data_IF_915509572416
#
_entry.id   IF_915509572416
#
_cell.length_a   1.000
_cell.length_b   1.000
_cell.length_c   1.000
_cell.angle_alpha   90.00
_cell.angle_beta   90.00
_cell.angle_gamma   90.00
#
_symmetry.space_group_name_H-M   'P 1'
#
loop_
_entity.id
_entity.type
_entity.pdbx_description
1 polymer ?
#
# COMPACT_ATOMS: atom_id res chain seq x y z
N UNK A 1 36.83 -11.12 9.34
CA UNK A 1 36.03 -12.58 8.93
C UNK A 1 34.52 -12.19 8.20
N UNK A 2 34.64 -11.65 7.09
CA UNK A 2 33.67 -11.88 6.27
C UNK A 2 34.06 -11.21 4.93
N UNK A 3 34.85 -11.28 4.16
CA UNK A 3 34.73 -10.45 2.99
C UNK A 3 35.70 -11.99 2.09
N UNK A 4 34.25 -12.56 1.54
CA UNK A 4 34.71 -13.63 0.77
C UNK A 4 33.61 -14.27 0.22
N UNK A 5 33.02 -13.74 -0.40
CA UNK A 5 32.38 -14.24 -1.77
C UNK A 5 31.90 -13.42 -2.94
N UNK A 6 33.25 -12.12 -3.60
CA UNK A 6 32.35 -11.86 -4.92
C UNK A 6 33.75 -11.45 -5.41
N UNK A 7 34.40 -12.17 -6.08
CA UNK A 7 35.59 -12.71 -7.20
C UNK A 7 35.57 -13.90 -7.72
N UNK A 8 35.30 -14.18 -8.63
CA UNK A 8 34.98 -15.06 -9.99
C UNK A 8 34.75 -14.78 -10.83
N UNK A 9 35.62 -14.52 -11.98
CA UNK A 9 35.30 -14.20 -13.29
C UNK A 9 34.94 -13.22 -14.61
N UNK A 10 35.88 -12.68 -14.22
CA UNK A 10 36.33 -11.85 -15.81
C UNK A 10 37.59 -12.72 -16.68
N UNK A 11 36.87 -12.71 -17.67
CA UNK A 11 37.77 -13.04 -18.74
C UNK A 11 38.10 -14.23 -19.43
N UNK A 12 38.37 -14.32 -21.16
CA UNK A 12 38.31 -13.57 -21.78
C UNK A 12 38.80 -14.77 -23.24
N UNK A 13 38.12 -13.94 -24.52
CA UNK A 13 38.80 -14.43 -25.78
C UNK A 13 38.10 -15.75 -26.55
N UNK A 14 37.36 -15.17 -27.80
CA UNK A 14 37.50 -15.50 -28.73
C UNK A 14 38.04 -16.73 -29.82
N UNK A 15 37.11 -16.78 -31.17
CA UNK A 15 37.07 -17.38 -32.47
C UNK A 15 36.16 -18.89 -32.27
N UNK A 16 34.99 -19.34 -33.01
CA UNK A 16 34.91 -19.08 -34.85
C UNK A 16 33.97 -19.37 -35.84
N UNK A 17 33.47 -19.11 -36.25
CA UNK A 17 32.02 -19.39 -37.37
C UNK A 17 32.34 -20.94 -37.58
N UNK A 18 30.71 -21.55 -37.53
CA UNK A 18 30.47 -22.61 -38.60
C UNK A 18 29.04 -22.83 -37.79
N UNK A 19 28.15 -23.46 -39.04
CA UNK A 19 26.70 -23.97 -38.98
C UNK A 19 26.23 -25.29 -38.46
N UNK A 20 25.57 -25.70 -37.13
CA UNK A 20 25.76 -27.11 -37.34
C UNK A 20 23.85 -27.12 -37.87
N UNK A 21 23.90 -28.33 -38.90
CA UNK A 21 23.01 -29.40 -39.71
C UNK A 21 21.97 -29.59 -39.06
N UNK A 22 20.31 -29.32 -38.81
CA UNK A 22 19.53 -30.28 -38.49
C UNK A 22 19.40 -31.34 -38.55
N UNK A 23 19.74 -32.22 -38.36
CA UNK A 23 20.01 -34.02 -38.66
C UNK A 23 18.07 -34.49 -38.63
N UNK A 24 17.41 -34.24 -39.55
CA UNK A 24 16.09 -35.43 -39.13
C UNK A 24 16.86 -36.66 -38.77
N UNK A 25 15.83 -37.00 -37.87
CA UNK A 25 16.16 -39.14 -37.49
C UNK A 25 14.62 -39.01 -37.22
N UNK A 26 14.67 -40.14 -37.29
CA UNK A 26 12.84 -40.77 -37.59
C UNK A 26 11.90 -41.06 -36.38
N UNK A 27 10.89 -41.28 -36.46
CA UNK A 27 9.45 -40.90 -35.50
C UNK A 27 9.40 -42.70 -35.64
N UNK A 28 9.54 -43.30 -34.78
CA UNK A 28 8.71 -44.63 -34.25
C UNK A 28 7.15 -44.58 -34.05
N UNK A 29 6.44 -45.22 -34.24
CA UNK A 29 5.15 -45.28 -33.95
C UNK A 29 5.18 -46.29 -32.91
N UNK A 30 4.74 -46.19 -31.53
CA UNK A 30 4.21 -46.93 -30.94
C UNK A 30 2.55 -47.52 -31.01
N UNK A 31 2.77 -48.54 -32.05
CA UNK A 31 1.97 -49.14 -32.44
C UNK A 31 2.51 -50.68 -32.14
N UNK A 32 2.29 -51.62 -31.28
CA UNK A 32 2.51 -53.08 -30.74
C UNK A 32 2.90 -53.06 -29.28
N UNK A 33 1.93 -53.24 -28.49
CA UNK A 33 2.49 -54.13 -27.01
C UNK A 33 0.64 -54.77 -26.85
N UNK A 34 0.83 -55.99 -26.98
CA UNK A 34 -0.14 -57.32 -26.97
C UNK A 34 -0.69 -56.90 -25.68
N UNK A 35 -2.00 -57.02 -24.91
CA UNK A 35 -2.51 -56.92 -24.05
C UNK A 35 -3.46 -58.54 -24.58
N UNK A 36 -3.39 -59.57 -23.59
CA UNK A 36 -4.02 -60.64 -23.87
C UNK A 36 -5.53 -60.63 -23.09
N UNK A 37 -6.13 -61.16 -23.51
CA UNK A 37 -7.70 -61.39 -22.74
C UNK A 37 -8.20 -61.98 -22.03
N UNK A 38 -8.29 -61.48 -20.37
CA UNK A 38 -9.13 -63.05 -20.40
C UNK A 38 -10.33 -63.07 -20.38
N UNK A 39 -10.81 -64.33 -20.76
CA UNK A 39 -12.54 -64.76 -20.90
C UNK A 39 -13.64 -64.80 -20.35
N UNK A 40 -14.67 -65.10 -20.20
CA UNK A 40 -15.69 -64.89 -19.33
C UNK A 40 -15.63 -65.69 -17.85
N UNK A 41 -16.06 -64.64 -17.42
CA UNK A 41 -17.24 -65.75 -15.90
C UNK A 41 -17.56 -64.67 -14.65
N UNK A 42 -18.72 -64.62 -14.70
CA UNK A 42 -19.49 -63.83 -13.71
C UNK A 42 -20.44 -62.46 -13.88
N UNK A 43 -21.75 -63.62 -13.89
CA UNK A 43 -22.95 -61.83 -13.87
C UNK A 43 -22.76 -61.45 -12.53
N UNK A 44 -22.67 -60.06 -12.41
CA UNK A 44 -22.93 -59.72 -11.06
C UNK A 44 -23.07 -57.96 -12.09
N UNK A 45 -24.31 -57.86 -12.24
CA UNK A 45 -24.89 -56.72 -12.43
C UNK A 45 -24.69 -55.95 -11.66
N UNK A 46 -23.75 -55.05 -11.66
CA UNK A 46 -23.22 -53.83 -11.14
C UNK A 46 -24.76 -52.81 -11.87
N UNK A 47 -25.83 -52.54 -11.25
CA UNK A 47 -26.85 -51.90 -11.64
C UNK A 47 -26.09 -50.04 -11.29
N UNK A 48 -25.00 -49.90 -12.58
CA UNK A 48 -25.02 -48.70 -12.40
C UNK A 48 -26.65 -47.87 -12.30
N UNK A 49 -26.71 -47.04 -10.83
CA UNK A 49 -27.67 -46.05 -11.54
C UNK A 49 -27.74 -44.89 -11.55
N UNK A 50 -27.84 -44.90 -13.33
CA UNK A 50 -28.17 -43.75 -13.81
C UNK A 50 -28.97 -43.13 -12.97
N UNK A 51 -28.76 -41.95 -12.25
CA UNK A 51 -29.34 -41.34 -11.64
C UNK A 51 -29.46 -40.26 -12.61
N UNK A 52 -30.53 -40.74 -13.51
CA UNK A 52 -31.88 -40.11 -13.89
C UNK A 52 -32.42 -39.03 -13.26
N UNK A 53 -32.14 -37.71 -13.48
CA UNK A 53 -32.60 -36.09 -12.97
C UNK A 53 -34.13 -36.29 -13.06
N UNK A 54 -34.41 -37.31 -11.70
CA UNK A 54 -35.53 -37.06 -10.92
C UNK A 54 -36.02 -35.76 -10.86
N UNK A 55 -36.38 -35.21 -11.24
CA UNK A 55 -37.36 -33.81 -11.12
C UNK A 55 -37.30 -34.20 -9.56
N UNK A 56 -37.80 -32.77 -9.07
CA UNK A 56 -37.47 -32.58 -7.48
C UNK A 56 -38.62 -33.63 -7.10
N UNK A 57 -38.26 -34.32 -6.14
CA UNK A 57 -39.54 -35.31 -5.28
C UNK A 57 -39.79 -34.39 -4.32
N UNK A 58 -41.26 -34.20 -4.81
CA UNK A 58 -42.17 -33.31 -3.93
C UNK A 58 -41.89 -34.29 -2.57
N UNK A 59 -41.51 -35.43 -2.49
CA UNK A 59 -42.01 -36.41 -1.60
C UNK A 59 -40.98 -36.62 0.08
N UNK A 60 -40.06 -35.34 -0.02
CA UNK A 60 -39.27 -36.10 0.98
C UNK A 60 -39.37 -34.40 2.06
N UNK A 61 -41.01 -34.11 2.56
CA UNK A 61 -41.27 -33.20 3.32
C UNK A 61 -41.58 -33.82 5.06
N UNK A 62 -40.69 -34.73 5.29
CA UNK A 62 -41.21 -35.14 6.92
C UNK A 62 -40.42 -34.76 8.20
N UNK A 63 -40.92 -34.74 8.78
CA UNK A 63 -40.08 -34.62 10.34
C UNK A 63 -38.44 -34.90 10.27
N UNK A 64 -38.66 -36.37 9.94
CA UNK A 64 -37.37 -36.69 9.95
C UNK A 64 -36.52 -36.70 8.42
N UNK A 65 -36.94 -35.84 7.47
CA UNK A 65 -36.68 -36.18 6.04
C UNK A 65 -35.82 -34.61 6.60
N UNK A 66 -36.22 -33.05 7.91
CA UNK A 66 -35.57 -32.22 7.78
C UNK A 66 -33.93 -32.20 7.80
N UNK A 67 -33.35 -31.21 7.33
CA UNK A 67 -32.05 -30.94 7.24
C UNK A 67 -31.77 -29.97 8.17
N UNK A 68 -30.36 -30.09 8.62
CA UNK A 68 -30.07 -29.07 9.42
C UNK A 68 -30.00 -27.14 8.58
N UNK A 69 -29.68 -26.26 9.44
CA UNK A 69 -29.76 -25.08 8.67
C UNK A 69 -28.29 -25.06 8.05
N UNK A 70 -27.57 -25.37 8.62
CA UNK A 70 -26.08 -25.58 7.71
C UNK A 70 -25.66 -25.88 6.69
N UNK A 71 -26.52 -27.27 6.59
CA UNK A 71 -26.72 -27.66 5.17
C UNK A 71 -27.45 -27.28 4.40
N UNK A 72 -28.54 -26.79 4.43
CA UNK A 72 -29.78 -25.81 3.51
C UNK A 72 -28.98 -24.59 3.39
N UNK A 73 -28.03 -23.95 3.84
CA UNK A 73 -27.06 -22.97 3.31
C UNK A 73 -26.02 -23.08 2.63
N UNK A 74 -25.23 -24.71 2.96
CA UNK A 74 -24.31 -24.48 2.04
C UNK A 74 -24.84 -25.27 0.91
N UNK A 75 -25.92 -26.17 0.53
CA UNK A 75 -25.97 -26.04 -0.94
C UNK A 75 -26.48 -25.06 -1.72
N UNK A 76 -26.87 -24.23 -0.91
CA UNK A 76 -27.71 -22.90 -1.44
C UNK A 76 -26.06 -22.07 -1.65
N UNK A 77 -25.00 -21.60 -0.80
CA UNK A 77 -24.08 -20.96 -0.98
C UNK A 77 -22.61 -21.17 -1.41
N UNK A 78 -22.59 -22.43 -1.51
CA UNK A 78 -21.17 -23.08 -1.91
C UNK A 78 -20.90 -23.53 -3.15
N UNK A 79 -19.81 -23.59 -3.85
CA UNK A 79 -19.45 -24.18 -4.91
C UNK A 79 -19.20 -25.04 -4.32
N UNK A 80 -18.63 -26.36 -5.60
CA UNK A 80 -17.43 -27.08 -5.65
C UNK A 80 -16.22 -26.94 -5.09
N UNK A 81 -15.28 -27.37 -4.56
CA UNK A 81 -14.12 -26.78 -4.01
C UNK A 81 -13.21 -26.50 -4.93
N UNK A 82 -13.35 -27.12 -5.84
CA UNK A 82 -12.60 -26.43 -7.56
C UNK A 82 -13.00 -25.58 -8.18
N UNK A 83 -14.53 -25.15 -8.28
CA UNK A 83 -15.23 -24.18 -8.62
C UNK A 83 -15.26 -22.87 -7.83
N UNK A 84 -14.78 -23.08 -6.34
CA UNK A 84 -14.23 -21.50 -5.17
C UNK A 84 -12.83 -21.82 -5.74
N UNK A 85 -11.37 -22.52 -5.89
CA UNK A 85 -10.54 -22.63 -6.57
C UNK A 85 -10.25 -21.55 -7.54
N UNK A 86 -11.12 -21.85 -8.86
CA UNK A 86 -11.09 -21.32 -9.78
C UNK A 86 -12.03 -19.90 -10.10
N UNK A 87 -12.66 -19.15 -8.30
CA UNK A 87 -13.45 -17.71 -8.75
C UNK A 87 -14.98 -18.05 -8.66
N UNK A 88 -15.07 -19.22 -9.28
CA UNK A 88 -16.52 -19.28 -9.67
C UNK A 88 -17.84 -19.12 -8.45
N UNK A 89 -16.97 -18.80 -7.57
CA UNK A 89 -17.72 -18.24 -6.66
C UNK A 89 -18.83 -16.99 -6.12
N UNK A 90 -18.29 -16.18 -7.54
CA UNK A 90 -18.69 -14.95 -7.75
C UNK A 90 -20.18 -14.57 -7.41
N UNK A 91 -20.88 -14.07 -6.97
CA UNK A 91 -22.29 -13.60 -7.00
C UNK A 91 -22.79 -14.67 -6.16
N UNK A 92 -22.55 -15.83 -5.47
CA UNK A 92 -23.07 -16.71 -4.33
C UNK A 92 -23.54 -15.73 -3.29
N UNK A 93 -25.10 -16.41 -2.57
CA UNK A 93 -25.63 -15.43 -1.61
C UNK A 93 -24.99 -15.54 -0.21
N UNK A 94 -25.15 -14.64 0.43
CA UNK A 94 -24.09 -14.68 1.62
C UNK A 94 -25.33 -15.34 2.70
N UNK A 95 -24.65 -16.47 3.43
CA UNK A 95 -25.12 -17.56 4.64
C UNK A 95 -26.07 -16.14 5.61
N UNK A 96 -27.40 -15.85 5.58
CA UNK A 96 -27.98 -15.17 6.58
C UNK A 96 -28.12 -16.12 8.03
N UNK A 97 -27.81 -15.92 9.17
CA UNK A 97 -28.36 -16.62 10.54
C UNK A 97 -29.81 -16.03 10.94
N UNK A 98 -30.72 -16.83 10.98
CA UNK A 98 -32.14 -16.75 10.95
C UNK A 98 -32.35 -16.51 12.11
N UNK A 99 -31.89 -16.90 13.48
CA UNK A 99 -31.88 -17.26 14.47
C UNK A 99 -31.09 -15.77 15.19
N UNK A 100 -31.09 -15.03 14.95
CA UNK A 100 -30.38 -13.88 15.48
C UNK A 100 -31.69 -13.26 15.93
N UNK A 101 -31.59 -12.44 17.01
CA UNK A 101 -33.07 -11.70 17.42
C UNK A 101 -34.30 -12.01 17.42
N UNK A 102 -34.51 -13.75 17.50
CA UNK A 102 -35.66 -14.66 18.10
C UNK A 102 -35.38 -14.94 19.00
N UNK A 103 -36.68 -14.76 20.52
CA UNK A 103 -36.90 -15.23 21.54
C UNK A 103 -37.72 -16.47 21.50
N UNK A 104 -36.63 -17.20 22.58
CA UNK A 104 -37.60 -18.40 22.80
C UNK A 104 -38.70 -18.75 23.48
N UNK A 105 -39.89 -19.11 23.15
CA UNK A 105 -41.23 -19.16 23.75
C UNK A 105 -41.97 -18.19 23.13
N UNK A 106 -41.55 -17.66 22.27
CA UNK A 106 -42.70 -16.81 21.57
C UNK A 106 -43.38 -17.11 19.84
N UNK A 107 -43.84 -17.61 20.07
CA UNK A 107 -44.83 -18.51 18.41
C UNK A 107 -45.82 -18.10 18.22
N UNK A 108 -46.70 -18.36 17.23
CA UNK A 108 -47.86 -18.03 16.33
C UNK A 108 -48.90 -18.66 17.81
N UNK A 109 -48.52 -19.90 18.54
CA UNK A 109 -49.34 -20.01 19.59
C UNK A 109 -49.89 -19.33 21.01
N UNK A 110 -49.26 -18.05 20.54
CA UNK A 110 -49.64 -17.20 22.01
C UNK A 110 -49.60 -17.64 23.06
N UNK A 111 -48.68 -18.36 23.52
CA UNK A 111 -48.51 -18.87 24.94
C UNK A 111 -47.32 -18.53 25.56
N UNK A 112 -47.45 -17.90 27.26
CA UNK A 112 -46.85 -17.23 27.85
C UNK A 112 -46.43 -18.65 28.94
N UNK A 113 -44.85 -18.70 28.34
CA UNK A 113 -43.97 -20.01 29.08
C UNK A 113 -43.54 -19.26 30.59
N UNK A 114 -43.59 -19.81 31.40
CA UNK A 114 -43.13 -19.39 32.74
C UNK A 114 -41.36 -19.66 32.09
N UNK A 115 -40.28 -18.99 32.84
CA UNK A 115 -38.87 -19.03 32.77
C UNK A 115 -39.02 -19.01 31.03
N UNK A 116 -39.25 -18.70 30.54
CA UNK A 116 -39.34 -18.33 29.33
C UNK A 116 -39.17 -17.24 28.72
N UNK A 117 -40.50 -16.70 28.86
CA UNK A 117 -41.12 -15.51 28.05
C UNK A 117 -41.91 -14.63 29.17
N UNK A 118 -41.88 -15.13 30.53
CA UNK A 118 -42.24 -14.53 31.72
C UNK A 118 -41.39 -15.04 33.02
N UNK A 119 -40.94 -14.40 34.27
CA UNK A 119 -40.87 -15.08 35.35
C UNK A 119 -40.87 -16.14 35.86
N UNK A 120 -40.82 -17.28 35.99
CA UNK A 120 -41.23 -18.12 36.64
C UNK A 120 -41.85 -18.00 38.12
N UNK A 121 -41.16 -17.26 39.03
CA UNK A 121 -41.99 -16.93 39.85
C UNK A 121 -42.21 -15.18 40.40
N UNK A 122 -43.14 -14.80 40.63
CA UNK A 122 -43.82 -13.60 41.09
C UNK A 122 -44.01 -13.69 42.97
N UNK A 123 -44.19 -12.56 42.69
CA UNK A 123 -44.59 -11.99 44.48
C UNK A 123 -45.60 -12.88 45.11
N UNK A 124 -46.53 -13.54 44.34
CA UNK A 124 -47.82 -14.13 44.70
C UNK A 124 -47.99 -15.53 44.45
N UNK A 125 -46.04 -16.21 44.08
CA UNK A 125 -45.92 -17.54 44.39
C UNK A 125 -45.52 -17.86 42.40
N UNK A 126 -45.97 -18.98 42.28
CA UNK A 126 -45.44 -19.96 40.78
C UNK A 126 -46.49 -19.60 39.58
N UNK A 127 -45.50 -18.93 38.78
CA UNK A 127 -46.55 -18.52 37.01
C UNK A 127 -47.14 -19.72 36.60
N UNK A 128 -48.41 -19.79 36.51
CA UNK A 128 -48.78 -21.00 35.69
C UNK A 128 -48.83 -20.26 34.44
N UNK A 129 -48.56 -21.39 33.00
CA UNK A 129 -49.18 -21.34 31.78
C UNK A 129 -49.95 -20.30 31.46
N UNK A 130 -50.28 -19.52 30.72
CA UNK A 130 -51.12 -18.53 30.36
C UNK A 130 -50.91 -17.97 28.60
N UNK A 131 -52.23 -17.66 28.34
CA UNK A 131 -52.19 -17.18 26.82
C UNK A 131 -51.55 -15.60 27.21
N UNK A 132 -50.32 -15.47 25.84
CA UNK A 132 -49.54 -14.63 25.44
C UNK A 132 -50.34 -13.59 25.18
N UNK A 133 -50.80 -12.14 25.51
CA UNK A 133 -51.75 -11.28 24.66
C UNK A 133 -50.76 -11.04 23.21
N UNK A 134 -51.96 -10.64 22.31
CA UNK A 134 -51.44 -10.24 20.93
C UNK A 134 -50.67 -9.23 20.75
N UNK A 135 -51.16 -8.25 21.60
CA UNK A 135 -50.26 -6.79 21.77
C UNK A 135 -48.67 -7.00 21.86
N UNK A 136 -48.07 -7.89 22.85
CA UNK A 136 -47.02 -8.16 23.35
C UNK A 136 -46.30 -9.24 22.25
N UNK A 137 -47.07 -10.08 21.63
CA UNK A 137 -46.63 -10.78 20.28
C UNK A 137 -46.74 -10.02 19.15
N UNK A 138 -47.61 -8.94 18.82
CA UNK A 138 -47.57 -7.89 17.73
C UNK A 138 -46.08 -7.09 17.88
N UNK A 139 -46.04 -6.63 19.35
CA UNK A 139 -45.03 -5.57 19.68
C UNK A 139 -43.32 -6.37 19.37
N UNK A 140 -43.39 -7.97 19.80
CA UNK A 140 -42.14 -8.92 19.07
C UNK A 140 -41.94 -8.95 18.05
N UNK A 141 -43.08 -9.01 17.10
CA UNK A 141 -42.72 -9.13 15.67
C UNK A 141 -42.24 -7.94 15.02
N UNK A 142 -42.76 -7.01 15.42
CA UNK A 142 -42.35 -5.57 14.75
C UNK A 142 -40.92 -5.11 15.59
N UNK A 143 -40.56 -5.62 17.07
CA UNK A 143 -39.47 -5.44 17.05
C UNK A 143 -38.05 -6.75 16.06
N UNK A 144 -38.55 -7.89 16.20
CA UNK A 144 -37.87 -8.69 14.76
C UNK A 144 -37.47 -8.47 13.33
N UNK A 145 -38.62 -7.82 13.37
CA UNK A 145 -38.43 -6.92 12.20
C UNK A 145 -37.70 -5.62 11.79
N UNK A 146 -37.89 -4.97 12.80
CA UNK A 146 -37.11 -3.82 13.12
C UNK A 146 -35.40 -4.24 13.08
N UNK A 147 -35.32 -5.60 14.49
CA UNK A 147 -34.04 -6.16 13.69
C UNK A 147 -33.27 -6.66 12.52
N UNK A 148 -34.11 -7.50 12.08
CA UNK A 148 -34.13 -8.12 10.73
C UNK A 148 -33.58 -6.72 9.54
N UNK A 149 -34.05 -5.72 9.52
CA UNK A 149 -34.04 -4.77 8.85
C UNK A 149 -32.57 -3.91 9.29
N UNK A 150 -32.26 -3.95 10.23
CA UNK A 150 -31.35 -3.00 10.85
C UNK A 150 -29.79 -4.28 10.03
N UNK A 151 -29.90 -5.49 10.45
CA UNK A 151 -28.62 -6.49 10.00
C UNK A 151 -28.87 -6.57 8.46
N UNK A 152 -30.06 -6.37 7.42
CA UNK A 152 -29.91 -6.16 6.10
C UNK A 152 -29.75 -5.31 5.89
N UNK A 153 -30.11 -3.32 6.57
CA UNK A 153 -29.21 -2.66 6.19
C UNK A 153 -27.36 -2.19 6.33
N UNK A 154 -26.75 -2.72 7.78
CA UNK A 154 -25.69 -3.36 7.57
C UNK A 154 -25.51 -4.01 6.37
N UNK A 155 -25.82 -4.89 5.56
CA UNK A 155 -25.29 -5.84 4.97
C UNK A 155 -25.22 -5.46 3.30
N UNK A 156 -26.35 -4.41 3.49
CA UNK A 156 -26.90 -3.39 1.61
C UNK A 156 -26.13 -2.65 1.77
N UNK A 157 -25.71 -1.57 2.11
CA UNK A 157 -24.81 -1.03 1.64
C UNK A 157 -23.13 -1.03 1.33
N UNK A 158 -23.19 -1.56 0.14
CA UNK A 158 -21.53 -1.56 -0.24
C UNK A 158 -20.44 -1.26 0.26
N UNK A 159 -19.84 -2.97 1.15
CA UNK A 159 -19.03 -2.70 2.28
C UNK A 159 -18.71 -1.24 2.88
N UNK A 160 -18.64 -0.94 4.50
CA UNK A 160 -18.19 -0.02 5.20
C UNK A 160 -16.77 0.53 4.52
N UNK A 161 -17.38 1.77 3.07
CA UNK A 161 -16.15 2.23 2.77
C UNK A 161 -15.59 3.15 4.26
N UNK A 162 -13.86 3.31 3.88
CA UNK A 162 -13.13 3.47 4.54
C UNK A 162 -12.94 5.24 4.44
N UNK A 163 -13.19 5.55 5.61
CA UNK A 163 -12.99 7.09 6.16
C UNK A 163 -11.62 7.29 5.01
N UNK A 164 -11.42 8.68 5.00
CA UNK A 164 -10.73 9.12 4.61
C UNK A 164 -9.23 9.46 5.20
N UNK A 165 -9.45 9.16 6.05
CA UNK A 165 -7.85 8.94 7.39
C UNK A 165 -7.76 7.82 7.24
N UNK A 166 -8.52 6.48 7.25
CA UNK A 166 -8.09 5.69 7.27
C UNK A 166 -7.59 4.63 5.73
N UNK A 167 -7.86 5.32 4.73
CA UNK A 167 -7.48 4.81 3.36
C UNK A 167 -6.41 5.27 3.17
N UNK A 168 -5.58 4.24 2.42
CA UNK A 168 -3.99 4.17 1.71
C UNK A 168 -4.08 5.36 0.31
N UNK A 169 -3.24 5.24 -0.36
CA UNK A 169 -3.34 6.52 -1.59
C UNK A 169 -4.51 6.47 -2.22
N UNK A 170 -5.88 5.26 -2.56
CA UNK A 170 -6.38 5.42 -3.39
C UNK A 170 -7.49 4.27 -3.19
N UNK A 171 -9.29 4.91 -2.89
CA UNK A 171 -9.72 4.67 -2.96
C UNK A 171 -10.13 3.17 -1.97
N UNK A 172 -10.17 2.08 -2.32
CA UNK A 172 -10.31 0.65 -1.32
C UNK A 172 -8.97 -0.13 -1.79
N UNK A 173 -8.17 0.59 -2.53
CA UNK A 173 -6.58 -0.38 -2.59
C UNK A 173 -5.90 0.06 -1.38
N UNK A 174 -5.56 -1.51 -0.77
CA UNK A 174 -4.38 -1.29 0.44
C UNK A 174 -3.19 -0.67 0.58
N UNK A 175 -2.83 -0.24 -0.69
CA UNK A 175 -1.69 0.43 -1.24
C UNK A 175 -1.35 1.75 -0.40
N UNK A 176 -0.16 2.29 0.49
CA UNK A 176 -0.38 3.33 1.41
C UNK A 176 -1.24 3.34 2.67
N UNK A 177 -1.44 2.20 3.08
CA UNK A 177 -2.63 2.12 4.50
C UNK A 177 -1.12 1.50 5.13
N UNK A 178 -1.39 2.10 6.63
CA UNK A 178 -0.28 1.49 8.05
C UNK A 178 -0.93 0.58 7.93
N UNK A 179 -0.23 -0.56 8.91
CA UNK A 179 -0.84 -1.84 9.46
C UNK A 179 0.09 -1.74 10.94
N UNK A 180 -0.26 -2.69 11.47
CA UNK A 180 0.15 -2.87 13.30
C UNK A 180 1.93 -3.06 13.21
N UNK A 181 2.47 -2.79 14.21
CA UNK A 181 3.15 -3.04 14.32
C UNK A 181 4.01 -4.96 13.83
N UNK A 182 5.09 -5.75 13.80
CA UNK A 182 5.62 -7.12 13.54
C UNK A 182 4.82 -7.25 15.52
N UNK A 183 4.43 -9.04 15.10
CA UNK A 183 4.69 -9.36 15.92
C UNK A 183 5.55 -10.38 16.67
N UNK A 184 5.57 -9.83 18.09
CA UNK A 184 6.80 -10.70 18.77
C UNK A 184 6.77 -12.61 18.79
N UNK A 185 7.85 -12.85 19.02
CA UNK A 185 7.73 -14.40 19.32
C UNK A 185 7.43 -15.04 20.95
N UNK A 186 8.06 -14.08 21.46
CA UNK A 186 8.13 -13.70 23.20
C UNK A 186 7.01 -12.32 23.37
N UNK A 187 6.32 -13.38 24.87
CA UNK A 187 5.12 -12.27 25.38
C UNK A 187 6.23 -10.57 26.21
N UNK A 188 7.26 -10.54 26.08
CA UNK A 188 8.32 -9.99 26.81
C UNK A 188 8.58 -8.94 26.15
N UNK A 189 9.08 -8.97 24.79
CA UNK A 189 9.26 -8.20 24.00
C UNK A 189 8.37 -7.56 23.17
N UNK A 190 7.90 -6.48 23.31
CA UNK A 190 6.73 -5.40 22.20
C UNK A 190 7.52 -4.48 21.58
N UNK A 191 6.91 -4.46 20.04
CA UNK A 191 7.58 -3.23 19.16
C UNK A 191 6.80 -2.38 19.07
N UNK A 192 6.14 -1.64 19.52
CA UNK A 192 4.86 -0.51 19.63
C UNK A 192 5.30 0.36 18.55
N UNK A 193 6.83 0.93 18.85
CA UNK A 193 7.37 2.14 18.18
C UNK A 193 7.56 1.68 16.46
N UNK A 194 7.21 0.65 15.96
CA UNK A 194 7.02 -0.19 14.36
C UNK A 194 5.86 0.50 13.78
N UNK A 195 5.89 1.31 12.91
CA UNK A 195 5.03 1.25 11.99
C UNK A 195 5.06 0.72 10.93
N UNK A 196 4.24 0.27 10.02
CA UNK A 196 4.36 -0.88 8.86
C UNK A 196 3.36 0.16 8.00
N UNK A 197 3.90 -0.27 6.45
CA UNK A 197 3.17 0.34 5.24
C UNK A 197 3.28 -0.56 4.25
N UNK A 198 2.07 -0.72 3.87
CA UNK A 198 2.04 -1.60 1.85
C UNK A 198 2.28 -0.84 1.27
N UNK A 199 3.35 -1.28 0.37
CA UNK A 199 3.64 -0.24 -0.53
C UNK A 199 3.12 -1.07 -2.47
N UNK A 200 3.26 -2.22 -2.14
CA UNK A 200 2.72 -2.41 -3.43
C UNK A 200 1.66 -3.97 -3.38
N UNK A 201 0.53 -3.99 -3.84
CA UNK A 201 -0.32 -4.79 -3.56
C UNK A 201 -0.20 -5.43 -4.83
N UNK A 202 0.12 -6.29 -5.64
CA UNK A 202 -0.48 -7.00 -6.65
C UNK A 202 -0.98 -8.24 -6.96
N UNK A 203 -2.02 -8.87 -7.72
CA UNK A 203 -2.31 -9.95 -8.16
C UNK A 203 -1.42 -11.01 -9.36
N UNK A 204 -0.36 -11.90 -8.72
CA UNK A 204 -0.10 -12.86 -9.85
C UNK A 204 -0.86 -13.90 -10.15
N UNK A 205 -0.58 -14.31 -11.56
CA UNK A 205 -0.86 -16.23 -11.72
C UNK A 205 0.03 -16.70 -12.13
N UNK A 206 0.44 -17.97 -11.58
CA UNK A 206 1.04 -18.93 -12.14
C UNK A 206 0.22 -20.42 -13.03
N UNK A 207 0.95 -20.81 -13.92
CA UNK A 207 0.82 -21.85 -14.26
C UNK A 207 1.04 -23.09 -13.29
N UNK A 208 0.30 -24.40 -12.85
CA UNK A 208 0.53 -25.22 -12.57
C UNK A 208 -0.25 -26.60 -13.14
N UNK A 209 0.54 -27.53 -12.67
CA UNK A 209 0.02 -29.13 -13.70
C UNK A 209 -1.22 -29.32 -13.57
N UNK A 210 -1.62 -29.24 -12.15
CA UNK A 210 -2.55 -30.31 -10.90
C UNK A 210 -3.78 -29.30 -11.13
N UNK A 211 -3.37 -27.14 -11.25
CA UNK A 211 -4.57 -26.56 -10.99
C UNK A 211 -4.63 -25.79 -11.77
N UNK A 212 -3.52 -25.78 -13.01
CA UNK A 212 -4.08 -24.67 -14.08
C UNK A 212 -3.61 -23.36 -13.52
N UNK A 213 -4.53 -22.18 -13.51
CA UNK A 213 -3.98 -20.60 -13.61
C UNK A 213 -4.25 -20.64 -11.79
N UNK A 214 -3.30 -20.86 -11.10
CA UNK A 214 -2.83 -20.59 -9.64
C UNK A 214 -2.61 -19.22 -9.32
N UNK A 215 -3.64 -18.18 -8.10
CA UNK A 215 -3.74 -16.96 -7.98
C UNK A 215 -2.74 -17.08 -6.74
N UNK A 216 -1.48 -16.05 -6.74
CA UNK A 216 -0.97 -15.16 -5.47
C UNK A 216 -1.20 -13.82 -5.96
N UNK A 217 -0.80 -13.29 -4.15
CA UNK A 217 -0.47 -12.01 -4.47
C UNK A 217 0.66 -11.67 -3.95
N UNK A 218 1.09 -10.91 -4.50
CA UNK A 218 2.40 -10.31 -4.36
C UNK A 218 2.54 -8.84 -3.36
N UNK A 219 3.33 -8.99 -2.05
CA UNK A 219 3.05 -8.16 -1.38
C UNK A 219 4.22 -7.53 -0.98
N UNK A 220 4.72 -5.57 -1.19
CA UNK A 220 5.60 -5.08 -0.92
C UNK A 220 5.42 -4.80 0.33
N UNK A 221 5.80 -4.75 1.65
CA UNK A 221 5.53 -4.40 3.39
C UNK A 221 7.08 -3.75 3.41
N UNK A 222 6.58 -2.53 4.06
CA UNK A 222 7.85 -1.58 4.69
C UNK A 222 7.66 -1.71 6.16
N UNK A 223 8.33 -1.45 7.09
CA UNK A 223 8.94 -1.79 8.70
C UNK A 223 9.43 -0.58 8.94
N UNK A 224 9.39 0.10 10.11
CA UNK A 224 10.79 0.72 10.52
C UNK A 224 9.86 1.71 11.83
N UNK A 225 11.19 2.44 12.53
CA UNK A 225 10.71 3.17 13.66
C UNK A 225 10.40 4.11 14.09
N UNK A 226 10.74 4.90 12.64
CA UNK A 226 10.57 6.46 12.67
C UNK A 226 11.85 7.11 13.28
N UNK A 227 12.86 6.07 13.63
CA UNK A 227 14.47 6.83 14.46
C UNK A 227 15.54 6.45 13.40
N UNK A 228 15.64 6.61 12.30
CA UNK A 228 16.54 5.69 11.15
C UNK A 228 16.32 4.06 10.87
N UNK A 229 15.45 3.40 11.79
CA UNK A 229 15.51 1.95 11.48
C UNK A 229 14.53 1.39 10.51
N UNK A 230 14.84 1.31 9.55
CA UNK A 230 13.64 0.75 8.81
C UNK A 230 14.22 -0.47 7.59
N UNK A 231 13.12 -1.34 7.62
CA UNK A 231 13.37 -2.66 6.61
C UNK A 231 12.23 -2.96 5.52
N UNK A 232 12.40 -3.74 4.63
CA UNK A 232 11.19 -3.73 3.40
C UNK A 232 11.60 -5.32 3.21
N UNK A 233 10.38 -6.05 2.86
CA UNK A 233 10.38 -7.30 2.32
C UNK A 233 9.38 -7.29 1.21
N UNK A 234 9.65 -8.09 -0.14
CA UNK A 234 8.67 -8.41 -0.90
C UNK A 234 8.06 -9.87 -0.60
N UNK A 235 6.89 -10.59 -0.58
CA UNK A 235 6.35 -11.71 -0.25
C UNK A 235 5.55 -12.21 -1.30
N UNK A 236 5.13 -13.17 -1.61
CA UNK A 236 4.41 -14.12 -2.57
C UNK A 236 3.59 -15.09 -1.60
N UNK A 237 2.03 -14.55 -1.40
CA UNK A 237 1.34 -15.30 -0.45
C UNK A 237 0.11 -16.32 -1.67
N UNK A 238 -0.32 -17.24 -1.63
CA UNK A 238 -2.01 -17.40 -1.61
C UNK A 238 -2.84 -16.99 -1.70
N UNK A 239 -3.90 -16.65 -2.75
CA UNK A 239 -5.04 -15.87 -2.55
C UNK A 239 -5.88 -16.14 -1.49
N UNK A 240 -6.64 -15.51 -0.92
CA UNK A 240 -7.39 -15.78 0.02
C UNK A 240 -6.99 -16.36 1.58
N UNK A 241 -5.87 -15.66 1.96
CA UNK A 241 -4.95 -15.76 3.56
C UNK A 241 -6.00 -14.58 4.23
N UNK A 242 -6.24 -13.67 2.97
CA UNK A 242 -6.88 -12.14 4.50
C UNK A 242 -5.89 -11.59 5.14
N UNK A 243 -6.08 -11.39 6.47
CA UNK A 243 -4.92 -10.31 7.28
C UNK A 243 -4.06 -10.94 7.61
N UNK A 244 -4.13 -13.10 7.58
CA UNK A 244 -2.96 -13.27 8.33
C UNK A 244 -1.36 -13.60 7.03
N UNK A 245 -1.89 -12.66 5.68
CA UNK A 245 -0.87 -12.50 4.20
C UNK A 245 -0.31 -11.37 4.93
N UNK A 246 -0.75 -10.31 5.23
CA UNK A 246 -0.03 -8.97 5.58
C UNK A 246 0.63 -9.01 6.53
N UNK A 247 0.16 -9.65 8.18
CA UNK A 247 1.22 -10.20 8.89
C UNK A 247 2.11 -10.54 8.92
N UNK A 248 1.85 -11.68 8.15
CA UNK A 248 3.53 -12.49 7.55
C UNK A 248 3.98 -11.90 7.17
N UNK A 249 3.54 -10.57 6.00
CA UNK A 249 5.05 -9.85 5.79
C UNK A 249 5.39 -8.25 6.57
N UNK A 250 4.55 -8.10 7.60
CA UNK A 250 4.52 -7.06 8.52
C UNK A 250 5.92 -8.24 8.98
N UNK A 251 6.12 -9.45 9.66
CA UNK A 251 6.78 -9.86 10.71
C UNK A 251 7.80 -10.12 9.43
N UNK A 252 8.08 -10.60 8.69
CA UNK A 252 9.32 -10.60 8.02
C UNK A 252 9.81 -9.31 7.41
N UNK A 253 9.02 -8.25 7.18
CA UNK A 253 10.01 -7.25 6.90
C UNK A 253 10.79 -6.49 8.42
N UNK A 254 10.14 -6.72 9.65
CA UNK A 254 10.79 -6.60 10.83
C UNK A 254 12.18 -7.21 10.93
N UNK A 255 12.33 -8.79 10.20
CA UNK A 255 13.39 -9.50 10.54
C UNK A 255 14.73 -8.82 9.16
N UNK A 256 14.49 -7.66 8.66
CA UNK A 256 15.19 -7.52 7.80
C UNK A 256 15.18 -5.92 7.51
N UNK A 257 15.79 -5.25 8.73
CA UNK A 257 15.80 -4.32 9.14
C UNK A 257 17.22 -3.78 9.10
N UNK A 258 17.48 -2.40 8.34
CA UNK A 258 18.96 -1.34 8.02
C UNK A 258 18.87 -0.24 9.06
N UNK A 259 19.91 -0.05 9.45
CA UNK A 259 19.93 1.40 10.45
C UNK A 259 20.59 2.39 8.96
N UNK A 260 19.78 3.85 9.06
CA UNK A 260 20.30 4.78 8.23
C UNK A 260 20.70 5.83 9.40
N UNK A 261 21.77 6.80 9.19
CA UNK A 261 22.34 7.57 9.80
C UNK A 261 21.51 8.93 9.63
N UNK A 262 20.94 9.90 10.14
CA UNK A 262 20.42 11.00 9.95
C UNK A 262 20.83 11.96 10.14
N UNK A 263 20.67 12.79 9.51
CA UNK A 263 21.21 14.41 9.79
C UNK A 263 20.75 14.89 10.46
N UNK A 264 21.18 15.43 11.76
CA UNK A 264 19.77 16.42 12.71
C UNK A 264 18.69 15.55 13.16
N UNK A 265 18.58 14.10 12.79
CA UNK A 265 17.29 13.29 12.88
C UNK A 265 16.20 14.04 12.22
N UNK A 266 16.62 14.40 10.94
CA UNK A 266 15.62 14.95 9.74
C UNK A 266 16.05 15.17 8.65
N UNK A 267 17.07 14.90 8.00
CA UNK A 267 18.03 14.54 7.14
C UNK A 267 18.20 13.81 6.43
N UNK A 268 18.90 13.59 5.17
CA UNK A 268 20.06 12.94 4.69
C UNK A 268 21.31 13.55 5.00
N UNK A 269 22.65 13.24 4.75
CA UNK A 269 23.65 14.01 5.05
C UNK A 269 24.23 14.72 3.89
N UNK A 270 23.80 14.59 2.74
CA UNK A 270 24.41 14.57 1.48
C UNK A 270 23.05 14.63 0.29
N UNK A 271 23.48 15.05 -0.87
CA UNK A 271 22.81 14.99 -2.22
C UNK A 271 23.32 13.58 -2.99
N UNK A 272 22.46 12.39 -3.42
CA UNK A 272 23.68 11.44 -4.02
C UNK A 272 22.61 10.69 -4.92
N UNK A 273 23.46 10.16 -5.96
CA UNK A 273 22.55 9.48 -6.89
C UNK A 273 22.63 8.29 -6.57
N UNK A 274 21.70 7.09 -7.13
CA UNK A 274 21.47 5.82 -7.09
C UNK A 274 20.94 5.16 -8.13
N UNK A 275 21.23 4.27 -8.39
CA UNK A 275 20.97 3.21 -9.92
C UNK A 275 20.40 2.08 -9.23
N UNK A 276 19.49 1.27 -9.66
CA UNK A 276 18.81 0.45 -9.33
C UNK A 276 17.99 -0.52 -10.28
N UNK A 277 18.86 -1.62 -11.19
CA UNK A 277 18.22 -1.73 -12.69
C UNK A 277 18.18 -0.10 -13.42
N UNK A 278 17.21 -0.33 -14.01
CA UNK A 278 16.41 0.95 -15.01
C UNK A 278 16.56 1.88 -14.74
N UNK A 279 15.96 2.36 -12.87
CA UNK A 279 15.35 2.82 -11.81
C UNK A 279 16.68 3.94 -11.57
N UNK A 280 16.25 5.11 -11.97
CA UNK A 280 17.29 6.42 -11.54
C UNK A 280 16.91 7.20 -10.07
N UNK A 281 17.34 7.71 -9.03
CA UNK A 281 16.82 8.58 -7.98
C UNK A 281 17.67 9.14 -7.74
N UNK A 282 17.58 10.31 -8.05
CA UNK A 282 18.54 11.66 -7.44
C UNK A 282 17.70 12.41 -6.00
N UNK A 283 18.67 12.43 -5.59
CA UNK A 283 18.06 12.69 -3.76
C UNK A 283 18.59 13.88 -3.39
N UNK A 284 17.86 15.24 -2.94
CA UNK A 284 18.96 16.50 -2.42
C UNK A 284 18.04 16.55 -1.20
N UNK A 285 19.15 16.98 -0.15
CA UNK A 285 19.03 17.42 1.11
C UNK A 285 18.62 18.96 1.04
N UNK A 286 17.39 19.06 2.08
CA UNK A 286 16.80 20.28 2.20
C UNK A 286 16.82 20.71 3.45
N UNK A 287 16.90 22.05 3.68
CA UNK A 287 16.57 22.99 5.06
C UNK A 287 15.17 22.14 5.69
N UNK A 288 15.46 22.84 6.59
CA UNK A 288 14.12 22.16 8.02
C UNK A 288 13.06 23.09 7.57
N UNK A 289 11.32 22.97 7.26
CA UNK A 289 10.03 22.83 6.86
C UNK A 289 10.35 23.00 5.69
N UNK A 290 10.83 22.45 4.24
CA UNK A 290 10.84 21.83 3.21
C UNK A 290 9.55 20.46 2.97
N UNK A 291 9.53 20.01 3.95
CA UNK A 291 8.93 18.45 4.06
C UNK A 291 9.59 17.77 2.88
N UNK A 292 8.34 16.83 2.92
CA UNK A 292 8.83 15.41 1.79
C UNK A 292 8.28 15.67 0.47
N UNK A 293 9.75 16.03 -0.71
CA UNK A 293 9.03 16.69 -2.11
C UNK A 293 9.51 15.47 -2.46
N UNK A 294 8.48 13.87 -2.66
CA UNK A 294 9.18 12.89 -3.44
C UNK A 294 7.78 12.08 -4.09
N UNK A 295 8.27 10.97 -5.29
CA UNK A 295 7.35 9.63 -5.55
C UNK A 295 6.53 9.21 -4.31
N UNK A 296 5.65 8.62 -4.43
CA UNK A 296 4.64 8.02 -2.79
C UNK A 296 5.37 7.22 -1.99
N UNK A 297 5.94 6.61 -2.97
CA UNK A 297 6.42 5.07 -2.64
C UNK A 297 7.73 5.41 -1.40
N UNK A 298 8.39 6.45 -1.91
CA UNK A 298 9.75 7.21 -1.54
C UNK A 298 9.26 7.90 -0.42
N UNK A 299 7.79 8.82 -0.15
CA UNK A 299 7.46 9.59 0.95
C UNK A 299 7.04 8.41 2.01
N UNK A 300 6.63 7.25 1.91
CA UNK A 300 6.15 6.20 2.63
C UNK A 300 7.21 5.37 3.59
N UNK A 301 8.16 5.10 2.05
CA UNK A 301 9.79 5.04 3.16
C UNK A 301 10.30 6.03 3.96
N UNK A 302 9.78 7.53 3.91
CA UNK A 302 10.98 8.66 4.30
C UNK A 302 9.67 8.58 5.99
N UNK A 303 8.67 8.04 6.18
CA UNK A 303 7.39 8.14 7.24
C UNK A 303 8.07 7.14 7.67
N UNK A 304 8.33 6.28 7.77
CA UNK A 304 8.61 5.02 8.19
C UNK A 304 10.46 4.98 8.82
N UNK A 305 11.00 5.60 8.12
CA UNK A 305 12.46 5.74 8.49
C UNK A 305 12.47 6.99 9.62
N UNK A 306 11.99 8.23 9.26
CA UNK A 306 12.08 9.29 10.03
C UNK A 306 12.08 10.73 9.55
N UNK A 307 12.83 10.42 8.07
CA UNK A 307 13.19 11.70 7.17
C UNK A 307 11.56 12.50 7.45
N UNK A 308 12.15 13.58 7.69
CA UNK A 308 10.94 14.66 7.43
C UNK A 308 11.49 15.64 6.31
N UNK A 309 12.30 15.91 5.63
CA UNK A 309 12.50 16.93 4.46
C UNK A 309 13.46 16.39 3.23
N UNK A 310 12.99 16.30 2.28
CA UNK A 310 13.60 15.74 1.29
C UNK A 310 13.17 15.90 0.11
N UNK A 311 13.95 16.13 -0.85
CA UNK A 311 13.68 16.02 -2.41
C UNK A 311 14.70 15.00 -2.91
N UNK A 312 13.46 14.05 -3.78
CA UNK A 312 13.62 13.05 -4.65
C UNK A 312 12.86 12.76 -5.64
N UNK A 313 13.49 13.00 -7.20
CA UNK A 313 13.22 12.31 -8.25
C UNK A 313 13.76 10.89 -8.70
N UNK A 314 12.59 10.21 -9.30
CA UNK A 314 12.63 9.22 -9.86
C UNK A 314 12.76 9.44 -10.86
N UNK A 315 13.50 8.70 -12.23
CA UNK A 315 13.75 8.60 -13.54
C UNK A 315 14.33 7.46 -14.02
N UNK A 316 13.85 6.73 -14.88
CA UNK A 316 13.89 5.51 -15.57
C UNK A 316 12.20 4.80 -15.72
N UNK A 317 12.82 3.21 -14.93
CA UNK A 317 11.42 2.86 -14.74
C UNK A 317 10.93 3.10 -13.47
N UNK A 318 9.39 2.78 -13.35
CA UNK A 318 8.61 3.33 -12.00
C UNK A 318 8.49 2.13 -11.46
N UNK A 319 9.06 1.04 -10.95
CA UNK A 319 8.72 -0.16 -10.46
C UNK A 319 8.93 0.28 -8.41
N UNK A 320 7.96 0.44 -8.08
CA UNK A 320 8.43 0.15 -6.27
C UNK A 320 9.00 -0.85 -5.74
N UNK A 321 9.39 -1.61 -6.06
CA UNK A 321 10.26 -2.75 -5.43
C UNK A 321 12.07 -2.22 -5.69
N UNK A 322 12.25 -1.89 -7.22
CA UNK A 322 13.23 -1.02 -7.24
C UNK A 322 13.70 0.41 -6.95
N UNK A 323 12.59 1.03 -6.64
CA UNK A 323 12.22 2.63 -5.84
C UNK A 323 13.02 2.11 -4.50
N UNK A 324 12.04 1.62 -3.71
CA UNK A 324 13.07 1.33 -2.53
C UNK A 324 14.52 0.94 -2.13
N UNK A 325 14.75 -0.24 -3.25
CA UNK A 325 15.93 -1.00 -3.25
C UNK A 325 17.22 0.28 -3.71
N UNK A 326 16.94 1.23 -4.80
CA UNK A 326 17.58 1.73 -5.04
C UNK A 326 17.69 2.99 -3.59
N UNK A 327 16.64 3.71 -3.29
CA UNK A 327 16.82 4.37 -2.00
C UNK A 327 17.34 3.94 -1.02
N UNK A 328 17.44 2.55 -0.76
CA UNK A 328 17.68 2.15 0.80
C UNK A 328 19.12 2.03 0.14
N UNK A 329 19.81 1.24 -0.66
CA UNK A 329 20.85 1.47 -0.96
C UNK A 329 21.80 2.91 -1.27
N UNK A 330 20.93 4.11 -1.26
CA UNK A 330 21.51 5.52 -1.50
C UNK A 330 21.69 5.61 -0.16
N UNK A 331 21.17 5.31 0.80
CA UNK A 331 21.00 5.87 2.22
C UNK A 331 22.17 5.12 2.79
N UNK A 332 22.29 3.88 2.49
CA UNK A 332 23.42 2.52 3.45
C UNK A 332 24.87 3.61 2.61
N UNK A 333 25.01 4.34 1.90
CA UNK A 333 26.04 4.68 1.13
C UNK A 333 26.60 6.09 1.21
N UNK A 334 25.86 6.47 2.33
CA UNK A 334 25.96 7.93 2.85
C UNK A 334 27.50 7.48 3.73
N UNK A 335 28.02 8.53 3.35
CA UNK A 335 29.19 8.96 4.47
C UNK A 335 28.72 10.05 5.52
N UNK A 336 28.57 9.83 6.74
CA UNK A 336 28.59 10.84 7.74
C UNK A 336 29.45 12.09 8.15
N UNK A 337 29.57 12.82 8.02
CA UNK A 337 30.59 14.19 8.34
C UNK A 337 30.84 14.01 9.52
N UNK A 338 31.27 12.92 10.25
CA UNK A 338 32.28 12.34 11.10
C UNK A 338 33.25 11.70 10.17
N UNK A 339 32.55 10.98 9.60
CA UNK A 339 33.77 9.51 8.66
C UNK A 339 34.17 10.44 7.82
N UNK A 340 34.10 11.43 7.27
CA UNK A 340 34.57 12.42 6.34
C UNK A 340 35.87 13.31 6.84
N UNK A 341 35.45 13.78 8.12
CA UNK A 341 36.35 14.70 8.65
C UNK A 341 37.58 13.88 9.65
N UNK A 342 37.29 12.43 9.42
CA UNK A 342 38.13 11.41 10.18
C UNK A 342 39.04 10.98 8.96
N UNK A 343 38.05 11.12 7.62
CA UNK A 343 39.28 10.66 6.05
C UNK A 343 40.37 11.67 6.10
N UNK A 344 39.28 13.06 5.55
CA UNK A 344 40.90 13.98 5.53
C UNK A 344 41.33 14.86 6.59
N UNK A 345 41.12 13.97 7.90
CA UNK A 345 41.88 14.97 9.05
C UNK A 345 41.71 16.11 9.02
N UNK A 346 40.00 16.63 8.48
CA UNK A 346 40.33 18.33 8.54
C UNK A 346 38.65 18.77 9.55
N UNK A 347 38.64 19.98 9.38
CA UNK A 347 37.30 20.34 10.37
C UNK A 347 36.87 20.41 8.98
N UNK A 348 34.82 20.45 8.94
CA UNK A 348 33.84 19.79 8.28
C UNK A 348 33.14 21.09 8.71
N UNK A 349 33.15 22.35 7.59
CA UNK A 349 32.65 23.74 8.23
C UNK A 349 31.31 23.70 7.17
N UNK A 350 30.36 24.29 7.91
CA UNK A 350 28.82 24.35 7.56
C UNK A 350 28.71 26.16 7.10
N UNK A 351 28.21 26.14 5.87
CA UNK A 351 28.00 27.89 5.91
C UNK A 351 26.42 28.05 5.24
N UNK A 352 25.90 28.43 6.04
CA UNK A 352 24.47 28.78 5.82
C UNK A 352 24.00 30.25 5.42
N UNK A 353 23.24 30.50 4.31
CA UNK A 353 23.00 31.97 4.04
C UNK A 353 21.78 32.86 5.14
N UNK A 354 21.15 31.93 5.96
CA UNK A 354 20.65 32.22 6.71
C UNK A 354 21.15 32.74 8.33
N UNK A 355 22.34 32.13 8.36
CA UNK A 355 23.70 32.64 9.36
C UNK A 355 24.54 33.47 8.92
N UNK A 356 23.99 34.36 7.68
CA UNK A 356 24.97 35.26 7.37
C UNK A 356 26.37 34.97 6.88
N UNK A 357 26.81 33.56 6.39
CA UNK A 357 27.55 32.81 6.05
C UNK A 357 28.61 32.42 7.46
N UNK A 358 28.10 32.61 8.54
CA UNK A 358 28.94 32.48 9.78
C UNK A 358 29.41 31.10 9.71
N UNK A 359 30.82 30.82 9.90
CA UNK A 359 31.34 29.22 9.65
C UNK A 359 30.95 28.31 11.33
N UNK A 360 29.90 27.55 10.68
CA UNK A 360 29.76 26.37 11.77
C UNK A 360 30.71 25.26 11.64
N UNK A 361 31.56 24.87 12.58
CA UNK A 361 31.76 23.74 12.55
C UNK A 361 31.21 22.04 13.02
N UNK A 362 30.94 21.53 12.00
CA UNK A 362 30.09 20.58 12.24
C UNK A 362 30.46 19.03 12.90
N UNK A 363 31.29 19.03 12.02
CA UNK A 363 32.39 17.45 12.63
C UNK A 363 34.17 18.43 12.89
N UNK A 364 34.68 17.56 13.69
CA UNK A 364 36.02 17.81 13.81
C UNK A 364 36.75 16.14 13.57
N UNK A 365 38.24 15.76 13.03
CA UNK A 365 38.49 14.64 13.44
C UNK A 365 38.27 13.97 14.63
N UNK A 366 38.07 12.96 15.11
CA UNK A 366 38.35 12.61 16.45
C UNK A 366 39.48 11.71 17.22
N UNK A 367 40.37 12.19 16.23
CA UNK A 367 41.87 11.89 16.66
C UNK A 367 42.58 13.83 17.22
N UNK A 368 41.84 14.16 16.80
CA UNK A 368 42.01 15.67 17.29
C UNK A 368 43.69 16.40 16.21
N UNK A 369 43.97 15.43 15.21
CA UNK A 369 44.69 15.48 14.55
C UNK A 369 44.12 16.54 13.30
N UNK A 370 44.97 17.84 13.37
CA UNK A 370 44.05 18.31 12.19
C UNK A 370 45.25 18.24 10.72
N UNK A 371 45.08 18.77 9.20
CA UNK A 371 46.61 18.60 8.67
C UNK A 371 46.64 20.31 8.59
N UNK A 372 47.68 20.75 8.01
CA UNK A 372 48.19 21.96 7.67
C UNK A 372 47.71 22.56 6.63
N UNK A 373 47.73 23.67 5.99
CA UNK A 373 47.19 23.92 4.64
C UNK A 373 48.80 23.48 3.61
N UNK A 374 50.04 23.11 4.13
CA UNK A 374 50.93 22.72 3.84
C UNK A 374 50.92 21.29 3.45
N UNK A 375 50.15 20.47 4.33
CA UNK A 375 50.30 19.10 4.13
C UNK A 375 49.27 18.36 2.60
N UNK A 376 48.40 19.73 2.22
CA UNK A 376 47.13 19.59 1.72
C UNK A 376 47.79 19.82 0.34
N UNK A 377 47.95 18.53 -0.53
CA UNK A 377 48.15 18.39 -2.06
C UNK A 377 47.13 19.51 -2.93
N UNK A 378 47.85 20.05 -3.40
CA UNK A 378 47.04 20.72 -4.52
C UNK A 378 45.95 20.42 -5.38
N UNK A 379 46.08 18.96 -5.68
CA UNK A 379 45.45 17.97 -6.95
C UNK A 379 44.18 17.52 -5.71
N UNK A 380 44.17 17.36 -4.16
CA UNK A 380 43.25 16.95 -3.53
C UNK A 380 41.77 17.28 -3.67
N UNK A 381 40.93 16.97 -3.90
CA UNK A 381 39.38 17.17 -4.05
C UNK A 381 38.88 17.67 -2.50
N UNK A 382 38.56 18.99 -1.67
CA UNK A 382 38.12 19.24 -0.96
C UNK A 382 36.68 19.46 -1.15
N UNK A 383 36.40 19.38 -2.19
CA UNK A 383 34.52 20.15 -2.31
C UNK A 383 33.80 19.15 -1.90
N UNK A 384 32.82 19.23 -0.60
CA UNK A 384 31.84 17.92 -0.38
C UNK A 384 31.38 17.23 -0.81
N UNK A 385 30.62 17.71 -1.81
CA UNK A 385 30.02 17.32 -3.32
C UNK A 385 30.28 16.02 -3.54
N UNK A 386 31.92 17.24 -4.36
CA UNK A 386 31.95 15.75 -4.85
C UNK A 386 33.37 14.60 -4.57
N UNK A 387 33.30 14.88 -3.12
CA UNK A 387 34.07 13.73 -1.94
C UNK A 387 33.05 12.69 -2.04
N UNK A 388 31.71 13.25 -1.74
CA UNK A 388 30.57 12.63 -1.35
C UNK A 388 29.83 11.80 -2.64
N UNK A 389 30.05 12.29 -3.87
CA UNK A 389 29.71 11.84 -5.26
C UNK A 389 30.80 10.91 -5.82
N UNK A 390 31.83 10.71 -5.16
CA UNK A 390 33.43 10.05 -5.69
C UNK A 390 33.57 10.54 -7.45
N UNK A 391 33.55 11.96 -7.34
CA UNK A 391 33.89 12.57 -8.60
C UNK A 391 32.55 12.17 -9.86
N UNK A 392 31.38 11.42 -9.37
CA UNK A 392 30.36 11.25 -10.27
C UNK A 392 29.37 12.46 -9.77
N UNK A 393 29.33 13.44 -9.97
CA UNK A 393 28.07 14.72 -9.89
C UNK A 393 26.80 14.57 -10.54
N UNK A 394 26.16 14.00 -10.40
CA UNK A 394 24.82 14.10 -11.36
C UNK A 394 24.62 15.17 -11.38
N UNK A 395 24.68 15.50 -13.21
CA UNK A 395 23.60 16.70 -13.15
C UNK A 395 22.24 17.02 -13.36
N UNK A 396 21.73 17.77 -12.50
CA UNK A 396 20.66 18.07 -12.23
C UNK A 396 20.01 18.49 -13.52
N UNK A 397 18.86 18.60 -14.50
CA UNK A 397 18.18 19.66 -14.92
C UNK A 397 18.44 21.05 -13.80
N UNK A 398 18.96 21.78 -14.27
CA UNK A 398 18.29 23.15 -13.59
C UNK A 398 17.37 23.80 -14.49
N UNK A 399 16.37 23.97 -13.57
CA UNK A 399 15.18 24.78 -14.05
C UNK A 399 15.42 25.68 -14.97
N UNK A 400 16.43 26.53 -14.93
CA UNK A 400 16.74 27.71 -15.26
C UNK A 400 17.10 26.98 -17.30
N UNK A 401 17.75 25.93 -17.53
CA UNK A 401 17.79 25.35 -18.86
C UNK A 401 16.87 24.80 -19.28
N UNK A 402 15.51 24.44 -18.97
CA UNK A 402 14.58 23.76 -19.19
C UNK A 402 13.78 25.04 -20.12
N UNK A 403 14.59 24.63 -20.87
CA UNK A 403 13.65 25.52 -22.05
C UNK A 403 12.41 25.39 -22.05
N UNK A 404 11.34 26.61 -22.17
CA UNK A 404 9.67 26.07 -21.72
C UNK A 404 9.15 25.49 -22.50
N UNK A 405 8.07 24.74 -22.26
CA UNK A 405 7.84 23.43 -23.54
C UNK A 405 7.70 23.85 -24.86
N UNK A 406 6.83 25.37 -24.65
CA UNK A 406 6.57 25.93 -26.02
C UNK A 406 7.64 25.74 -26.70
N UNK A 407 8.82 26.60 -26.88
CA UNK A 407 9.97 26.52 -27.60
C UNK A 407 10.60 25.31 -28.33
N UNK A 408 9.85 24.13 -27.86
CA UNK A 408 10.51 22.67 -28.59
C UNK A 408 9.31 22.33 -30.08
N UNK A 409 8.51 23.67 -30.19
CA UNK A 409 7.56 23.38 -31.32
C UNK A 409 8.10 24.57 -32.29
N UNK A 410 7.99 24.37 -33.73
CA UNK A 410 8.38 25.22 -34.75
C UNK A 410 7.70 26.85 -34.65
N UNK A 411 8.62 27.75 -34.90
CA UNK A 411 8.64 29.52 -34.80
C UNK A 411 6.74 29.44 -35.13
N UNK A 412 6.18 29.28 -35.78
CA UNK A 412 4.60 29.30 -36.22
C UNK A 412 3.56 29.07 -34.75
N UNK A 413 4.00 27.57 -34.22
CA UNK A 413 3.60 27.15 -33.21
C UNK A 413 3.61 27.41 -31.92
N UNK A 414 5.04 28.28 -31.61
CA UNK A 414 5.85 28.85 -30.42
C UNK A 414 4.68 30.43 -30.33
N UNK A 415 5.04 31.04 -31.68
CA UNK A 415 3.74 32.53 -32.24
C UNK A 415 1.96 31.83 -31.61
N UNK A 416 1.84 30.76 -32.02
CA UNK A 416 0.40 30.52 -31.80
C UNK A 416 0.18 30.19 -30.41
N UNK A 417 0.98 29.83 -29.94
CA UNK A 417 1.13 29.43 -28.09
C UNK A 417 1.14 30.46 -27.27
N UNK A 418 1.90 31.81 -27.64
CA UNK A 418 1.93 33.02 -26.75
C UNK A 418 0.99 33.71 -27.61
N UNK A 419 0.46 34.06 -28.75
CA UNK A 419 -0.90 34.57 -29.16
C UNK A 419 -1.79 34.08 -28.44
N UNK A 420 -1.97 32.56 -27.46
CA UNK A 420 -3.00 31.86 -26.76
C UNK A 420 -2.68 32.48 -25.53
N UNK A 421 -2.04 32.31 -24.78
CA UNK A 421 -0.90 32.39 -23.79
C UNK A 421 -0.67 34.03 -22.87
N UNK A 422 -0.63 34.48 -24.04
CA UNK A 422 -0.19 35.82 -24.10
C UNK A 422 -1.38 36.63 -22.92
N UNK A 423 -2.44 36.39 -23.33
CA UNK A 423 -4.06 36.87 -22.86
C UNK A 423 -3.40 36.44 -20.98
N UNK A 424 -3.07 35.15 -20.82
CA UNK A 424 -2.94 34.65 -19.57
C UNK A 424 -1.73 34.82 -18.54
N UNK A 425 -0.75 35.50 -19.52
CA UNK A 425 0.05 36.08 -18.35
C UNK A 425 -0.35 37.80 -17.48
N UNK A 426 -0.71 37.80 -18.23
CA UNK A 426 -1.02 39.44 -17.59
C UNK A 426 -1.89 39.02 -16.22
N UNK A 427 -2.69 38.08 -15.73
CA UNK A 427 -4.11 37.69 -15.02
C UNK A 427 -3.15 37.79 -13.80
N UNK A 428 -2.13 37.34 -13.27
CA UNK A 428 -2.16 37.55 -11.72
C UNK A 428 -1.61 39.12 -11.66
N UNK A 429 -0.44 39.54 -12.26
CA UNK A 429 0.25 40.91 -11.81
C UNK A 429 -1.11 41.83 -12.11
N UNK A 430 -2.11 41.79 -13.12
CA UNK A 430 -3.61 42.82 -13.39
C UNK A 430 -4.00 42.38 -12.37
N UNK A 431 -4.32 40.85 -11.36
CA UNK A 431 -5.11 41.02 -10.33
C UNK A 431 -4.28 41.52 -8.93
N UNK A 432 -3.03 41.73 -9.16
CA UNK A 432 -2.73 42.08 -8.11
C UNK A 432 -2.98 44.12 -8.24
N UNK A 433 -2.52 44.39 -9.43
CA UNK A 433 -3.02 45.58 -9.55
C UNK A 433 -4.28 46.20 -9.64
N UNK A 434 -5.44 45.06 -9.64
CA UNK A 434 -6.86 44.95 -9.66
C UNK A 434 -6.81 45.37 -8.26
N UNK A 435 -6.77 44.30 -7.25
CA UNK A 435 -6.59 44.44 -5.73
C UNK A 435 -5.76 45.63 -5.17
N UNK A 436 -4.64 46.10 -5.52
CA UNK A 436 -4.33 47.69 -5.05
C UNK A 436 -4.85 49.25 -5.46
N UNK A 437 -5.58 48.85 -7.23
CA UNK A 437 -6.32 50.38 -7.13
C UNK A 437 -7.78 50.27 -6.64
N UNK A 438 -8.07 49.01 -6.79
CA UNK A 438 -10.06 48.84 -6.50
C UNK A 438 -10.58 48.22 -5.56
N UNK A 439 -9.19 47.80 -4.46
CA UNK A 439 -9.29 47.21 -3.38
C UNK A 439 -10.27 45.67 -3.74
N UNK A 440 -10.28 45.06 -4.57
CA UNK A 440 -10.90 43.80 -5.33
C UNK A 440 -10.56 43.66 -6.64
N UNK A 441 -11.15 42.42 -7.17
CA UNK A 441 -10.73 41.57 -8.40
C UNK A 441 -11.98 42.60 -8.90
N UNK A 442 -11.78 43.74 -9.74
CA UNK A 442 -13.13 43.97 -10.56
C UNK A 442 -12.93 43.58 -12.11
N UNK A 443 -14.02 43.44 -13.11
CA UNK A 443 -14.18 43.75 -14.02
C UNK A 443 -14.04 44.83 -15.15
N UNK A 444 -14.02 45.34 -16.31
CA UNK A 444 -14.96 46.14 -16.44
C UNK A 444 -15.86 46.55 -16.95
N UNK A 445 -17.02 45.52 -16.57
CA UNK A 445 -18.19 45.25 -16.86
C UNK A 445 -19.07 45.59 -14.76
N UNK A 446 -18.23 45.34 -13.74
CA UNK A 446 -18.01 45.61 -12.39
C UNK A 446 -19.45 47.15 -11.90
N UNK A 447 -18.65 48.13 -13.31
CA UNK A 447 -19.22 49.31 -13.35
C UNK A 447 -20.32 49.21 -13.16
N UNK A 448 -20.98 48.30 -14.53
CA UNK A 448 -22.44 48.47 -15.16
C UNK A 448 -22.88 47.71 -14.65
N UNK A 449 -22.31 46.35 -13.89
CA UNK A 449 -23.16 45.23 -13.40
C UNK A 449 -22.40 44.82 -11.80
N UNK A 450 -22.85 45.48 -11.05
CA UNK A 450 -21.97 45.36 -9.76
C UNK A 450 -21.77 44.07 -9.27
N UNK A 451 -23.04 43.15 -9.39
CA UNK A 451 -23.38 41.83 -8.99
C UNK A 451 -22.11 41.01 -9.55
N UNK A 452 -21.61 41.34 -10.87
CA UNK A 452 -20.70 40.32 -11.42
C UNK A 452 -19.83 40.44 -11.11
N UNK A 453 -19.08 39.99 -9.50
CA UNK A 453 -17.90 39.96 -8.33
C UNK A 453 -17.65 38.53 -9.17
N UNK A 454 -15.93 37.93 -8.78
CA UNK A 454 -15.55 36.67 -9.08
C UNK A 454 -15.65 36.12 -8.01
N UNK A 455 -16.07 34.86 -8.07
CA UNK A 455 -15.96 34.32 -6.64
C UNK A 455 -14.93 33.91 -5.71
N UNK A 456 -14.11 34.72 -4.81
CA UNK A 456 -13.28 34.37 -4.20
C UNK A 456 -12.77 33.10 -3.55
N UNK A 457 -12.11 32.35 -4.03
CA UNK A 457 -12.40 30.65 -3.44
C UNK A 457 -11.62 31.23 -2.78
N UNK A 458 -11.89 31.53 -1.23
CA UNK A 458 -11.51 30.97 0.25
C UNK A 458 -11.14 30.00 0.22
N UNK A 459 -9.83 29.11 0.25
CA UNK A 459 -9.56 28.10 1.08
C UNK A 459 -9.58 28.18 2.66
N UNK A 460 -10.64 27.41 2.78
CA UNK A 460 -11.12 27.39 4.20
C UNK A 460 -9.97 27.38 5.26
N UNK A 461 -9.50 28.42 5.92
CA UNK A 461 -8.43 28.04 7.30
C UNK A 461 -8.85 27.18 7.84
N UNK A 462 -7.96 25.98 8.77
CA UNK A 462 -8.50 25.05 9.47
C UNK A 462 -8.94 26.23 10.99
N UNK A 463 -10.37 26.39 11.17
CA UNK A 463 -10.31 27.80 12.77
C UNK A 463 -9.73 26.68 13.91
N UNK A 464 -9.57 25.58 13.85
CA UNK A 464 -9.30 24.71 14.92
C UNK A 464 -8.08 25.43 16.38
N UNK A 465 -7.39 25.99 15.61
CA UNK A 465 -6.14 26.23 16.55
C UNK A 465 -6.05 28.02 17.53
N UNK A 466 -7.38 28.83 16.84
CA UNK A 466 -6.90 30.03 17.53
C UNK A 466 -8.10 30.47 18.82
N UNK A 467 -8.56 29.27 18.89
CA UNK A 467 -9.82 29.26 20.41
C UNK A 467 -8.71 29.25 21.83
N UNK A 468 -7.71 29.28 21.55
CA UNK A 468 -6.98 28.40 22.79
C UNK A 468 -6.25 29.43 23.58
N UNK A 469 -6.09 31.10 22.72
CA UNK A 469 -5.51 32.11 23.68
C UNK A 469 -6.23 33.13 23.81
N UNK A 470 -7.24 33.00 24.21
CA UNK A 470 -8.13 34.38 24.96
C UNK A 470 -8.91 34.29 25.97
N UNK A 471 -8.10 33.31 27.20
CA UNK A 471 -8.56 33.41 28.43
C UNK A 471 -7.40 33.16 29.07
N UNK A 472 -6.44 34.15 29.34
CA UNK A 472 -5.70 34.86 30.76
C UNK A 472 -5.45 36.03 30.30
#
# INVERSE_FOLDING_TARGET
MLWSLLCRNRGLVSRSNAPFTCGHGPRLRFDDLGWIRPEAGGLAAIMASASLFTGPSWARSGFYAQVEAQDLWKSSTSVSAQGRKRGRAKGLVRMKNLNIGQKMGFGPAQISWPGLTRNALTNTGRTRIQSLPSTELEAYQSELQATRLRLSARRGMGGRKMSPLERGWSGSNPQGKIFGPPKSASSFLTFDDFKSVLIEYKMLVGMTGRFGRVRKVSQLMLTGNGKGVAGFTLIHCPTGRGFKAFQNAVNRAGLRLCVFDLYEDRTVYHNFFTQFGNTRIFVRQKPAGYGIKAHRTIKSACDVIGIRDIEAVVEGADNYNHIIKAFFLGLLRQRSHQTLADEKQLHLVELRAENDFFPKVVASPSNNEVRTQAEIPPTEVLDFEMICHDGFMPEFNNEENVRPHYMRYSEEAQKRYVKKTRISWHHYERRIEMLAEDGAIASHLTDRYPECVPSVFIKRKNEDNEAEEEYD
#
